data_IF_739938311479
#
_entry.id   IF_739938311479
#
_cell.length_a   1.000
_cell.length_b   1.000
_cell.length_c   1.000
_cell.angle_alpha   90.00
_cell.angle_beta   90.00
_cell.angle_gamma   90.00
#
_symmetry.space_group_name_H-M   'P 1'
#
loop_
_entity.id
_entity.type
_entity.pdbx_description
1 polymer ?
#
# COMPACT_ATOMS: atom_id res chain seq x y z
N UNK A 1 16.55 -3.86 -12.15
CA UNK A 1 15.13 -4.78 -12.68
C UNK A 1 15.00 -5.57 -11.86
N UNK A 2 14.10 -5.60 -11.34
CA UNK A 2 13.67 -6.75 -10.54
C UNK A 2 12.88 -7.94 -11.50
N UNK A 3 12.91 -9.47 -11.74
CA UNK A 3 12.09 -10.28 -12.02
C UNK A 3 11.71 -11.25 -10.85
N UNK A 4 9.94 -11.00 -11.15
CA UNK A 4 9.59 -11.69 -10.11
C UNK A 4 9.89 -13.72 -10.40
N UNK A 5 9.65 -13.92 -8.99
CA UNK A 5 9.66 -15.86 -9.01
C UNK A 5 8.07 -15.83 -9.48
N UNK A 6 7.89 -17.12 -10.14
CA UNK A 6 6.54 -17.49 -10.59
C UNK A 6 5.59 -17.42 -9.72
N UNK A 7 5.62 -17.85 -8.40
CA UNK A 7 4.43 -17.28 -7.40
C UNK A 7 3.85 -15.86 -6.98
N UNK A 8 4.70 -14.93 -7.43
CA UNK A 8 5.01 -13.75 -7.14
C UNK A 8 4.04 -13.05 -8.48
N UNK A 9 4.60 -13.60 -9.73
CA UNK A 9 3.98 -12.90 -10.37
C UNK A 9 2.27 -13.79 -10.40
N UNK A 10 2.19 -14.54 -9.93
CA UNK A 10 0.93 -15.34 -10.26
C UNK A 10 -0.33 -14.82 -9.09
N UNK A 11 0.77 -14.12 -7.73
CA UNK A 11 0.24 -13.44 -7.10
C UNK A 11 -0.10 -12.28 -7.57
N UNK A 12 0.99 -11.65 -7.76
CA UNK A 12 0.24 -10.16 -8.71
C UNK A 12 -1.18 -10.28 -9.67
N UNK A 13 -0.78 -11.59 -10.77
CA UNK A 13 -2.17 -12.19 -11.82
C UNK A 13 -3.54 -11.53 -10.96
N UNK A 14 -3.18 -12.68 -9.85
CA UNK A 14 -4.78 -13.07 -9.51
C UNK A 14 -5.35 -11.78 -9.14
N UNK A 15 -4.50 -10.83 -8.07
CA UNK A 15 -5.27 -9.63 -7.71
C UNK A 15 -5.39 -9.21 -8.70
N UNK A 16 -5.04 -8.66 -10.15
CA UNK A 16 -5.26 -7.72 -11.09
C UNK A 16 -6.53 -8.19 -11.65
N UNK A 17 -6.57 -10.01 -11.62
CA UNK A 17 -7.88 -11.05 -12.53
C UNK A 17 -8.73 -10.36 -11.48
N UNK A 18 -8.96 -10.79 -10.52
CA UNK A 18 -10.17 -10.28 -8.99
C UNK A 18 -10.70 -9.13 -9.35
N UNK A 19 -9.67 -8.02 -9.42
CA UNK A 19 -10.25 -6.48 -9.40
C UNK A 19 -10.73 -6.11 -11.02
N UNK A 20 -10.89 -6.60 -11.57
CA UNK A 20 -11.25 -6.75 -13.18
C UNK A 20 -12.43 -7.34 -12.80
N UNK A 21 -13.14 -8.17 -11.98
CA UNK A 21 -14.32 -8.53 -12.01
C UNK A 21 -15.28 -8.29 -10.41
N UNK A 22 -14.06 -7.84 -9.50
CA UNK A 22 -14.52 -7.35 -8.37
C UNK A 22 -14.38 -6.20 -7.66
N UNK A 23 -15.10 -5.26 -6.99
CA UNK A 23 -14.72 -4.15 -5.75
C UNK A 23 -14.05 -4.79 -4.67
N UNK A 24 -14.91 -5.68 -4.32
CA UNK A 24 -14.62 -6.47 -2.36
C UNK A 24 -13.35 -6.19 -2.47
N UNK A 25 -12.81 -5.76 -1.51
CA UNK A 25 -11.16 -6.43 -0.92
C UNK A 25 -10.83 -7.85 -1.18
N UNK A 26 -9.80 -7.96 -1.20
CA UNK A 26 -9.11 -9.05 -1.58
C UNK A 26 -7.68 -9.31 -0.54
N UNK A 27 -7.05 -10.48 0.26
CA UNK A 27 -6.09 -10.66 0.76
C UNK A 27 -5.04 -11.77 0.13
N UNK A 28 -3.93 -11.62 -0.60
CA UNK A 28 -2.99 -12.41 -0.33
C UNK A 28 -2.18 -12.79 0.63
N UNK A 29 -1.87 -14.44 0.86
CA UNK A 29 -1.27 -14.59 2.18
C UNK A 29 0.49 -15.58 1.16
N UNK A 30 1.53 -14.70 1.84
CA UNK A 30 2.80 -14.85 1.41
C UNK A 30 3.61 -14.85 2.35
N UNK A 31 4.13 -16.18 3.08
CA UNK A 31 4.92 -16.50 4.50
C UNK A 31 6.23 -15.32 4.45
N UNK A 32 6.59 -15.27 5.26
CA UNK A 32 7.59 -14.54 5.41
C UNK A 32 8.98 -14.80 4.37
N UNK A 33 9.74 -14.25 4.21
CA UNK A 33 11.02 -14.73 2.87
C UNK A 33 10.60 -14.97 1.30
N UNK A 34 8.91 -14.75 1.82
CA UNK A 34 8.66 -14.89 0.31
C UNK A 34 8.84 -13.28 -0.59
N UNK A 35 9.15 -12.40 0.13
CA UNK A 35 9.71 -11.24 -0.94
C UNK A 35 8.14 -10.70 -1.11
N UNK A 36 7.32 -10.65 -0.52
CA UNK A 36 6.42 -9.82 -0.23
C UNK A 36 6.19 -8.20 -0.50
N UNK A 37 7.16 -8.02 -0.18
CA UNK A 37 7.89 -6.33 -0.69
C UNK A 37 7.65 -6.44 -2.30
N UNK A 38 8.02 -7.34 -2.85
CA UNK A 38 8.14 -7.19 -4.25
C UNK A 38 6.92 -7.06 -5.15
N UNK A 39 6.11 -8.36 -4.69
CA UNK A 39 4.57 -8.00 -4.69
C UNK A 39 4.22 -6.86 -4.83
N UNK A 40 3.97 -5.93 -3.63
CA UNK A 40 3.67 -4.58 -3.22
C UNK A 40 4.26 -3.49 -4.38
N UNK A 41 5.37 -4.05 -4.44
CA UNK A 41 6.00 -2.55 -5.48
C UNK A 41 5.43 -2.99 -7.09
N UNK A 42 5.59 -4.65 -7.52
CA UNK A 42 4.75 -4.73 -8.67
C UNK A 42 3.35 -4.13 -8.70
N UNK A 43 2.41 -4.40 -7.75
CA UNK A 43 1.22 -4.03 -7.77
C UNK A 43 1.03 -2.09 -8.03
N UNK A 44 2.15 -1.54 -6.91
CA UNK A 44 1.81 -0.04 -6.95
C UNK A 44 2.45 0.10 -8.44
N UNK A 45 3.41 -0.57 -9.10
CA UNK A 45 4.21 0.00 -10.66
C UNK A 45 3.00 -0.34 -11.84
N UNK A 46 1.82 -1.36 -11.36
CA UNK A 46 0.79 -1.80 -12.54
C UNK A 46 -0.28 -0.68 -12.38
N UNK A 47 -0.66 -0.44 -11.10
CA UNK A 47 -2.02 0.08 -10.83
C UNK A 47 -1.76 1.68 -11.93
N UNK A 48 -3.27 1.70 -12.39
CA UNK A 48 -3.33 3.18 -13.18
C UNK A 48 -4.58 3.96 -11.86
N UNK A 49 -3.62 5.26 -11.67
CA UNK A 49 -3.88 6.06 -10.34
C UNK A 49 -2.66 6.24 -9.52
N UNK A 50 -3.67 6.62 -8.68
CA UNK A 50 -2.58 6.43 -7.19
C UNK A 50 -2.37 5.44 -6.54
N UNK A 51 -1.58 5.46 -5.86
CA UNK A 51 -1.29 3.89 -4.87
C UNK A 51 -0.89 4.30 -3.35
N UNK A 52 -1.22 4.00 -2.11
CA UNK A 52 -1.17 4.26 -0.68
C UNK A 52 -0.91 2.84 -0.36
N UNK A 53 0.34 2.95 0.21
CA UNK A 53 0.74 1.68 0.84
C UNK A 53 1.05 1.37 2.17
N UNK A 54 0.12 1.65 2.96
CA UNK A 54 0.20 1.04 4.30
C UNK A 54 1.04 -0.32 5.21
N UNK A 55 1.39 0.74 5.77
CA UNK A 55 2.31 -0.63 7.22
C UNK A 55 2.36 0.12 8.44
N UNK A 56 2.61 -0.98 9.35
CA UNK A 56 2.43 -0.72 10.52
C UNK A 56 3.80 0.24 11.53
N UNK A 57 5.23 -0.31 10.64
CA UNK A 57 6.12 0.31 11.40
C UNK A 57 6.81 0.74 10.69
N UNK A 58 8.39 2.21 10.93
CA UNK A 58 8.28 2.64 10.29
C UNK A 58 9.41 1.75 9.09
N UNK A 59 10.25 0.99 9.67
CA UNK A 59 11.13 -0.20 8.81
C UNK A 59 10.08 -1.06 8.14
N UNK A 60 9.13 -1.25 7.70
CA UNK A 60 8.32 -1.60 6.93
C UNK A 60 8.30 -0.91 5.72
N UNK A 61 7.77 0.77 5.97
CA UNK A 61 7.70 1.94 5.09
C UNK A 61 8.68 2.07 4.75
N UNK A 62 10.14 1.89 4.89
CA UNK A 62 10.96 2.16 4.72
C UNK A 62 11.42 0.81 3.70
N UNK A 63 11.31 -0.33 3.58
CA UNK A 63 11.91 -1.38 3.12
C UNK A 63 11.09 -1.94 1.56
N UNK A 64 9.35 -1.45 1.96
CA UNK A 64 8.71 -1.24 1.04
C UNK A 64 9.00 -0.56 0.01
N UNK A 65 9.34 0.67 0.32
CA UNK A 65 9.57 2.01 -0.44
C UNK A 65 10.78 1.94 -1.29
N UNK A 66 12.12 1.08 -0.73
CA UNK A 66 12.98 0.99 -1.06
C UNK A 66 13.36 -0.31 -2.29
N UNK A 67 12.21 -1.11 -2.10
CA UNK A 67 11.42 -2.00 -3.03
C UNK A 67 11.37 -1.48 -4.15
N UNK A 68 10.67 -0.88 -4.36
CA UNK A 68 9.69 0.05 -5.26
C UNK A 68 10.72 0.89 -5.95
N UNK A 69 11.68 1.45 -5.49
CA UNK A 69 12.39 2.37 -6.06
C UNK A 69 13.44 1.33 -6.26
N UNK A 70 13.82 0.40 -6.08
CA UNK A 70 14.89 -0.54 -7.31
C UNK A 70 14.21 -0.86 -8.68
N UNK A 71 13.29 -0.42 -8.86
CA UNK A 71 13.03 -0.40 -10.04
C UNK A 71 13.01 0.71 -11.02
N UNK A 72 13.94 1.73 -10.18
CA UNK A 72 14.14 2.56 -11.22
C UNK A 72 13.02 3.59 -11.25
N UNK A 73 11.60 3.68 -9.99
CA UNK A 73 10.60 4.13 -10.15
C UNK A 73 10.80 5.62 -8.38
N UNK A 74 10.35 6.38 -8.51
CA UNK A 74 10.15 7.54 -7.27
C UNK A 74 8.98 7.37 -6.93
N UNK A 75 8.65 6.83 -5.40
CA UNK A 75 7.55 6.78 -4.59
C UNK A 75 8.06 8.24 -3.52
N UNK A 76 6.87 8.30 -3.02
CA UNK A 76 7.04 9.32 -1.82
C UNK A 76 7.13 8.55 -0.12
N UNK A 77 7.02 8.88 0.98
CA UNK A 77 7.27 8.37 1.65
C UNK A 77 6.74 9.60 3.36
N UNK A 78 5.50 8.59 3.61
CA UNK A 78 4.53 9.40 4.73
C UNK A 78 4.82 8.85 6.03
N UNK A 79 5.68 9.32 6.87
CA UNK A 79 5.73 8.60 8.31
C UNK A 79 6.74 9.61 9.06
N UNK A 80 5.97 9.95 10.04
CA UNK A 80 6.24 10.56 10.86
C UNK A 80 7.63 9.93 11.79
N UNK A 81 7.67 8.44 11.80
CA UNK A 81 9.17 7.57 12.62
C UNK A 81 10.11 7.94 11.19
N UNK A 82 10.17 8.08 10.47
CA UNK A 82 11.38 8.66 9.36
C UNK A 82 10.98 10.04 9.09
N UNK A 83 10.49 11.07 9.56
CA UNK A 83 10.59 12.63 9.85
C UNK A 83 10.05 13.01 7.76
N UNK A 84 9.33 12.33 7.19
CA UNK A 84 8.83 12.42 6.38
C UNK A 84 7.56 12.55 5.72
N UNK A 85 6.96 13.17 5.16
CA UNK A 85 5.40 13.81 4.53
C UNK A 85 5.09 14.09 3.51
N UNK A 86 5.35 13.43 2.16
CA UNK A 86 5.72 13.27 1.47
C UNK A 86 4.06 12.69 0.58
N UNK A 87 3.03 12.80 0.04
CA UNK A 87 2.65 12.75 -0.65
C UNK A 87 2.55 13.35 -2.04
N UNK A 88 3.28 14.11 -2.95
CA UNK A 88 3.42 14.61 -4.26
C UNK A 88 3.59 13.62 -5.22
N UNK A 89 4.17 12.33 -4.90
CA UNK A 89 4.37 11.35 -6.13
C UNK A 89 2.92 10.00 -5.69
N UNK A 90 2.70 9.29 -7.08
CA UNK A 90 1.89 8.67 -7.44
C UNK A 90 1.32 7.58 -6.24
N UNK A 91 2.98 7.00 -6.08
CA UNK A 91 2.61 6.04 -5.15
C UNK A 91 3.35 6.58 -3.84
N UNK A 92 2.83 6.23 -2.94
CA UNK A 92 3.22 6.42 -1.28
C UNK A 92 3.05 5.85 -0.43
N UNK A 93 3.96 5.69 -0.15
CA UNK A 93 4.23 4.71 1.19
C UNK A 93 4.55 5.22 2.94
N UNK A 94 3.34 4.93 3.57
CA UNK A 94 2.67 5.28 4.70
C UNK A 94 2.34 4.78 5.72
N UNK A 95 3.14 5.32 6.96
CA UNK A 95 2.89 4.98 8.31
C UNK A 95 1.34 4.78 8.47
N UNK A 96 0.52 3.87 9.07
CA UNK A 96 -1.23 4.32 9.12
C UNK A 96 -1.23 5.03 10.44
N UNK A 97 -0.79 4.88 11.56
CA UNK A 97 -0.61 6.24 12.46
C UNK A 97 -0.32 7.55 11.90
N UNK A 98 0.75 7.54 11.02
CA UNK A 98 0.60 9.24 10.60
C UNK A 98 -0.47 9.64 9.77
N UNK A 99 -0.89 8.65 9.09
CA UNK A 99 -1.75 8.96 7.74
C UNK A 99 -3.57 9.22 8.86
N UNK A 100 -3.52 8.24 9.58
CA UNK A 100 -4.84 8.65 10.71
C UNK A 100 -4.72 9.65 11.50
N UNK A 101 -3.33 10.44 11.65
CA UNK A 101 -3.70 11.43 12.33
C UNK A 101 -3.33 12.92 11.54
N UNK A 102 -3.58 12.52 10.07
CA UNK A 102 -3.10 13.79 9.07
C UNK A 102 -3.84 13.29 7.81
N UNK A 103 -5.51 13.19 8.15
CA UNK A 103 -6.42 12.86 6.72
C UNK A 103 -6.48 14.17 5.85
N UNK A 104 -6.24 14.95 6.49
CA UNK A 104 -6.60 16.03 5.55
C UNK A 104 -5.56 16.66 4.55
N UNK A 105 -4.23 15.85 4.85
CA UNK A 105 -3.08 15.97 3.88
C UNK A 105 -3.49 14.69 2.29
N UNK A 106 -4.47 13.55 2.63
CA UNK A 106 -4.85 12.72 2.01
C UNK A 106 -6.09 12.78 1.03
N UNK A 107 -6.36 14.24 0.59
CA UNK A 107 -7.49 14.62 -0.69
C UNK A 107 -7.80 13.94 -1.80
N UNK A 108 -6.36 13.59 -2.15
CA UNK A 108 -5.98 13.02 -3.47
C UNK A 108 -7.08 11.46 -3.79
N UNK A 109 -7.13 11.69 -4.87
CA UNK A 109 -7.92 9.98 -5.30
C UNK A 109 -7.07 9.10 -4.85
N UNK A 110 -6.99 7.55 -4.70
CA UNK A 110 -6.10 6.21 -4.60
C UNK A 110 -7.34 5.66 -5.29
N UNK A 111 -6.49 5.53 -6.39
CA UNK A 111 -7.31 3.71 -7.04
C UNK A 111 -6.98 2.42 -6.48
N UNK A 112 -5.81 2.51 -5.50
CA UNK A 112 -5.55 1.53 -5.02
C UNK A 112 -4.65 1.75 -3.17
N UNK A 113 -5.76 1.05 -2.46
CA UNK A 113 -4.94 0.77 -1.22
C UNK A 113 -4.35 -0.58 -0.68
N UNK A 114 -3.29 -0.57 -1.17
CA UNK A 114 -2.44 -2.06 -0.28
C UNK A 114 -2.14 -1.78 1.67
N UNK A 115 -2.25 -3.06 1.89
CA UNK A 115 -2.45 -2.96 3.64
C UNK A 115 -1.10 -4.17 3.89
N UNK A 116 -0.39 -3.39 4.07
CA UNK A 116 0.89 -4.87 4.40
C UNK A 116 1.10 -5.08 6.27
N UNK A 117 1.11 -6.65 6.34
CA UNK A 117 0.81 -6.86 7.18
C UNK A 117 -1.18 -6.90 7.76
N UNK A 118 -1.73 -7.02 6.92
CA UNK A 118 -2.91 -6.74 7.11
C UNK A 118 -4.04 -7.67 8.33
N UNK A 119 -3.33 -8.40 8.51
CA UNK A 119 -3.99 -8.86 9.99
C UNK A 119 -3.78 -8.45 11.43
N UNK A 120 -3.19 -7.00 11.31
CA UNK A 120 -3.08 -5.96 12.07
C UNK A 120 -4.14 -5.37 12.26
N UNK A 121 -5.20 -4.91 10.91
CA UNK A 121 -6.43 -4.28 10.43
C UNK A 121 -7.48 -5.08 11.85
N UNK A 122 -8.02 -3.95 13.13
CA UNK A 122 -9.05 -4.46 13.94
C UNK A 122 -10.24 -4.27 13.42
N UNK A 123 -11.10 -4.72 13.75
CA UNK A 123 -12.49 -4.84 13.38
C UNK A 123 -13.40 -3.30 14.23
N UNK A 124 -12.53 -3.15 15.34
CA UNK A 124 -13.21 -1.48 16.36
C UNK A 124 -12.96 -0.41 14.67
N UNK A 125 -14.00 0.40 15.17
CA UNK A 125 -14.62 1.23 13.93
C UNK A 125 -13.20 2.39 14.07
N UNK A 126 -13.25 2.83 15.37
CA UNK A 126 -12.56 3.86 15.71
C UNK A 126 -10.75 3.81 15.40
N UNK A 127 -10.51 2.70 15.27
CA UNK A 127 -9.11 2.11 14.56
C UNK A 127 -8.61 3.25 14.06
N UNK A 128 -6.75 3.07 13.84
CA UNK A 128 -6.30 4.23 13.01
C UNK A 128 -6.86 3.74 11.09
N UNK A 129 -6.35 2.24 11.51
CA UNK A 129 -7.36 1.48 10.06
C UNK A 129 -8.39 2.29 9.26
N UNK A 130 -9.42 2.20 10.08
CA UNK A 130 -10.65 1.97 9.94
C UNK A 130 -11.10 3.86 9.21
N UNK A 131 -10.45 4.54 9.95
CA UNK A 131 -10.06 5.73 10.13
C UNK A 131 -9.93 6.27 8.28
N UNK A 132 -8.52 5.13 8.55
CA UNK A 132 -7.89 5.84 6.81
C UNK A 132 -8.60 4.77 5.65
N UNK A 133 -8.95 3.64 5.90
CA UNK A 133 -10.25 3.23 4.94
C UNK A 133 -11.41 3.73 4.43
N UNK A 134 -12.03 4.46 5.59
CA UNK A 134 -13.06 5.51 5.79
C UNK A 134 -13.43 6.27 4.69
N UNK A 135 -12.09 7.27 4.96
CA UNK A 135 -11.51 8.32 4.56
C UNK A 135 -11.15 8.14 3.04
N UNK A 136 -10.76 7.40 2.52
CA UNK A 136 -10.38 7.20 1.29
C UNK A 136 -11.49 6.85 0.32
N UNK A 137 -12.34 5.96 1.04
CA UNK A 137 -13.66 5.12 0.53
C UNK A 137 -14.67 6.65 0.13
N UNK A 138 -14.94 7.52 0.87
CA UNK A 138 -15.45 8.46 0.83
C UNK A 138 -15.02 9.42 -0.07
N UNK A 139 -13.80 9.61 -0.66
CA UNK A 139 -13.15 10.06 -1.92
C UNK A 139 -13.16 9.17 -3.18
N UNK A 140 -13.46 7.96 -2.84
CA UNK A 140 -13.44 6.83 -3.57
C UNK A 140 -14.19 5.93 -3.45
N UNK A 141 -15.58 6.31 -4.52
CA UNK A 141 -16.70 5.39 -4.21
C UNK A 141 -16.95 4.51 -5.42
#
# INVERSE_FOLDING_TARGET
>A
MYTLRPYQADAVKAVIHYFRQHSTPAVIVLPTGAGKSLVIAELARLAKGRVLVLAHVKELVEQNHAKYEGYGLTGGIYSAGLGRKDTDHSVVFASVQSVARNLTDFTAQFSLLVIDECHRVPDAKNSSYQKVIAHLSSLNP
#
